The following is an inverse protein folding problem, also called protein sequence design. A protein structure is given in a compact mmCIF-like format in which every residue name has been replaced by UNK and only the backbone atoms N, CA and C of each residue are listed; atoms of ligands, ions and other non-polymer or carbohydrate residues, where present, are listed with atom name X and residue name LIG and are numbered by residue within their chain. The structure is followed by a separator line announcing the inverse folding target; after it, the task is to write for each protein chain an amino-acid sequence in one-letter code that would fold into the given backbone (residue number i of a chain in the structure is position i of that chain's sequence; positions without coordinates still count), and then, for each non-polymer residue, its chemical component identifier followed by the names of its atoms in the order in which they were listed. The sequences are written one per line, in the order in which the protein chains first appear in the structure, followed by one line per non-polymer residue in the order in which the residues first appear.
data_IF_274359880379
#
_entry.id   IF_274359880379
#
_cell.length_a   1.000
_cell.length_b   1.000
_cell.length_c   1.000
_cell.angle_alpha   90.00
_cell.angle_beta   90.00
_cell.angle_gamma   90.00
#
_symmetry.space_group_name_H-M   'P 1'
#
loop_
_entity.id
_entity.type
_entity.pdbx_description
1 polymer ?
#
# COMPACT_ATOMS: atom_id res chain seq x y z
N UNK A 1 -18.83 18.48 -5.55
CA UNK A 1 -17.42 19.18 -5.73
C UNK A 1 -18.04 20.72 -6.33
N UNK A 2 -17.34 21.26 -5.15
CA UNK A 2 -17.79 22.81 -6.26
C UNK A 2 -16.30 23.96 -5.92
N UNK A 3 -16.13 24.57 -6.71
CA UNK A 3 -15.40 25.53 -6.89
C UNK A 3 -15.21 26.56 -6.24
N UNK A 4 -14.61 27.63 -6.06
CA UNK A 4 -14.30 28.70 -4.89
C UNK A 4 -15.88 29.64 -5.63
N UNK A 5 -15.93 29.34 -6.09
CA UNK A 5 -17.42 30.46 -6.91
C UNK A 5 -18.47 29.61 -6.63
N UNK A 6 -18.57 28.91 -6.56
CA UNK A 6 -19.52 28.00 -5.85
C UNK A 6 -20.36 27.09 -7.17
N UNK A 7 -19.92 27.12 -8.39
CA UNK A 7 -19.73 26.29 -9.90
C UNK A 7 -19.54 24.97 -9.74
N UNK A 8 -21.04 24.11 -9.96
CA UNK A 8 -20.74 22.79 -9.70
C UNK A 8 -19.62 22.10 -11.04
N UNK A 9 -18.74 21.84 -10.18
CA UNK A 9 -17.30 20.34 -10.86
C UNK A 9 -17.76 19.41 -11.37
N UNK A 10 -18.51 18.54 -10.21
CA UNK A 10 -18.90 17.58 -10.13
C UNK A 10 -19.64 16.53 -8.75
N UNK A 11 -19.32 15.02 -8.73
CA UNK A 11 -19.52 14.26 -7.88
C UNK A 11 -18.41 13.30 -7.36
N UNK A 12 -17.92 13.30 -6.20
CA UNK A 12 -16.93 12.37 -5.43
C UNK A 12 -17.83 10.65 -6.29
N UNK A 13 -16.88 10.28 -6.25
CA UNK A 13 -17.14 8.80 -6.94
C UNK A 13 -16.11 7.97 -6.04
N UNK A 14 -15.04 8.26 -5.53
CA UNK A 14 -14.25 7.28 -5.06
C UNK A 14 -12.65 8.28 -3.99
N UNK A 15 -12.05 7.82 -3.04
CA UNK A 15 -11.16 8.46 -2.79
C UNK A 15 -9.88 7.39 -3.77
N UNK A 16 -8.77 8.17 -3.74
CA UNK A 16 -7.63 7.62 -4.04
C UNK A 16 -6.60 7.56 -3.17
N UNK A 17 -6.50 6.27 -2.16
CA UNK A 17 -5.19 5.87 -1.21
C UNK A 17 -3.75 4.97 -2.07
N UNK A 18 -2.88 5.31 -1.70
CA UNK A 18 -0.98 4.96 -1.55
C UNK A 18 -1.17 4.11 -0.43
N UNK A 19 -0.86 2.69 -1.16
CA UNK A 19 -0.46 1.96 0.11
C UNK A 19 1.35 1.99 0.30
N UNK A 20 1.18 2.24 1.55
CA UNK A 20 3.04 2.64 1.93
C UNK A 20 3.61 1.60 2.62
N UNK A 21 5.40 1.70 2.40
CA UNK A 21 5.99 0.31 2.78
C UNK A 21 6.70 0.55 4.08
N UNK A 22 6.47 -0.10 5.17
CA UNK A 22 7.26 0.02 6.06
C UNK A 22 6.26 0.36 6.91
N UNK A 23 4.64 -0.51 7.08
CA UNK A 23 3.83 -0.26 8.24
C UNK A 23 3.44 1.08 8.38
N UNK A 24 3.19 2.17 7.59
CA UNK A 24 2.67 3.45 7.70
C UNK A 24 1.20 3.04 7.37
N UNK A 25 0.29 4.00 7.86
CA UNK A 25 -0.76 4.43 7.14
C UNK A 25 -0.91 4.53 5.69
N UNK A 26 -2.00 4.21 4.83
CA UNK A 26 -2.43 4.38 3.85
C UNK A 26 -2.86 5.83 3.46
N UNK A 27 -1.71 7.11 2.67
CA UNK A 27 -1.99 8.23 2.35
C UNK A 27 -3.40 8.32 1.50
N UNK A 28 -4.12 9.10 1.62
CA UNK A 28 -4.81 9.77 0.44
C UNK A 28 -3.76 10.53 -0.21
N UNK A 29 -4.33 10.26 -1.93
CA UNK A 29 -3.82 11.51 -2.76
C UNK A 29 -4.77 11.82 -3.06
N UNK A 30 -6.05 11.77 -3.25
CA UNK A 30 -7.10 12.50 -4.00
C UNK A 30 -8.28 11.77 -4.16
N UNK A 31 -9.39 12.85 -4.68
CA UNK A 31 -10.58 12.10 -5.22
C UNK A 31 -11.10 11.59 -6.82
N UNK A 32 -11.87 10.78 -6.56
CA UNK A 32 -12.10 10.50 -7.96
C UNK A 32 -13.34 11.20 -8.62
N UNK A 33 -13.39 12.16 -9.22
CA UNK A 33 -14.41 13.23 -9.83
C UNK A 33 -14.83 12.91 -10.87
N UNK A 34 -16.19 12.47 -10.61
CA UNK A 34 -16.83 12.27 -12.47
C UNK A 34 -17.37 13.55 -12.37
N UNK A 35 -17.05 14.24 -13.62
CA UNK A 35 -17.78 15.26 -13.83
C UNK A 35 -18.74 15.77 -14.99
N UNK A 36 -19.49 16.65 -15.08
CA UNK A 36 -20.42 16.75 -16.15
C UNK A 36 -20.79 15.80 -17.37
N UNK A 37 -20.01 15.54 -18.11
CA UNK A 37 -18.99 14.45 -19.16
C UNK A 37 -19.35 13.40 -18.99
N UNK A 38 -19.47 13.26 -17.56
CA UNK A 38 -19.59 11.42 -17.67
C UNK A 38 -18.01 10.99 -17.13
N UNK A 39 -17.36 12.15 -17.35
CA UNK A 39 -15.80 11.53 -17.63
C UNK A 39 -14.97 11.54 -15.59
N UNK A 40 -14.42 10.34 -15.45
CA UNK A 40 -13.80 10.81 -14.21
C UNK A 40 -12.64 11.06 -14.46
N UNK A 41 -12.31 12.32 -13.58
CA UNK A 41 -11.29 12.50 -13.31
C UNK A 41 -10.28 12.78 -11.94
N UNK A 42 -9.29 13.10 -11.85
CA UNK A 42 -7.93 13.04 -10.60
C UNK A 42 -8.36 14.27 -10.11
N UNK A 43 -8.65 14.57 -8.82
CA UNK A 43 -8.73 15.60 -8.30
C UNK A 43 -7.50 15.48 -6.65
N UNK A 44 -6.64 16.60 -6.94
CA UNK A 44 -5.75 16.02 -5.75
C UNK A 44 -6.32 16.65 -4.58
N UNK A 45 -5.73 15.60 -3.01
CA UNK A 45 -6.26 16.17 -1.67
C UNK A 45 -5.56 17.66 -1.51
N UNK A 46 -4.55 18.19 -2.15
CA UNK A 46 -4.06 18.94 -2.19
C UNK A 46 -4.86 20.64 -2.77
N UNK A 47 -5.20 19.91 -3.74
CA UNK A 47 -7.03 21.15 -3.64
C UNK A 47 -7.92 21.32 -3.14
N UNK A 48 -8.09 20.60 -2.31
CA UNK A 48 -9.37 20.50 -1.25
C UNK A 48 -9.05 21.34 -0.67
N UNK A 49 -10.18 22.21 0.01
CA UNK A 49 -9.84 23.28 0.88
C UNK A 49 -10.55 23.10 2.20
N UNK A 50 -11.64 22.09 1.93
CA UNK A 50 -12.83 22.08 3.01
C UNK A 50 -14.07 20.79 2.49
N UNK A 51 -14.43 19.70 3.23
CA UNK A 51 -15.33 18.97 3.04
C UNK A 51 -16.33 19.19 3.96
N UNK A 52 -17.67 19.90 4.09
CA UNK A 52 -18.32 20.49 4.80
C UNK A 52 -19.91 19.73 4.09
N UNK A 53 -20.65 19.13 5.37
CA UNK A 53 -22.00 18.28 4.59
C UNK A 53 -22.60 17.97 3.02
N UNK A 54 -21.60 16.90 3.28
CA UNK A 54 -21.52 15.96 1.78
C UNK A 54 -20.89 17.27 0.49
N UNK A 55 -20.42 18.24 0.77
CA UNK A 55 -19.66 18.76 -0.31
C UNK A 55 -18.03 19.25 0.12
N UNK A 56 -17.78 18.94 -1.35
CA UNK A 56 -15.98 19.38 -1.37
C UNK A 56 -15.99 19.83 -2.18
N UNK A 57 -15.31 21.37 -1.33
CA UNK A 57 -14.44 22.53 -2.01
C UNK A 57 -13.35 22.55 -2.77
N UNK A 58 -12.96 23.25 -3.65
CA UNK A 58 -11.83 23.16 -4.45
C UNK A 58 -11.37 24.69 -4.71
N UNK A 59 -9.56 24.25 -5.14
CA UNK A 59 -9.65 25.74 -5.21
C UNK A 59 -9.99 25.33 -7.07
N UNK A 60 -10.11 26.54 -7.86
CA UNK A 60 -10.99 26.78 -9.38
C UNK A 60 -9.97 26.24 -10.24
N UNK A 61 -8.72 25.64 -9.96
CA UNK A 61 -8.10 24.87 -11.53
C UNK A 61 -8.42 23.72 -11.66
N UNK A 62 -9.15 23.08 -12.10
CA UNK A 62 -9.33 21.51 -12.23
C UNK A 62 -8.70 20.96 -13.56
N UNK A 63 -7.85 19.56 -13.24
CA UNK A 63 -7.35 18.99 -14.70
C UNK A 63 -8.52 18.36 -15.40
N UNK A 64 -8.64 18.11 -16.65
CA UNK A 64 -9.99 17.32 -17.10
C UNK A 64 -9.28 15.90 -17.56
N UNK A 65 -7.99 15.73 -17.03
CA UNK A 65 -7.50 14.59 -17.91
C UNK A 65 -7.87 13.18 -17.29
N UNK A 66 -8.08 11.94 -17.90
CA UNK A 66 -9.35 10.72 -17.51
C UNK A 66 -8.10 10.22 -16.57
N UNK A 67 -9.36 9.71 -15.46
CA UNK A 67 -8.38 9.12 -14.44
C UNK A 67 -7.71 7.65 -14.69
N UNK A 68 -6.75 7.39 -14.09
CA UNK A 68 -6.20 5.88 -14.61
C UNK A 68 -5.52 5.80 -13.16
N UNK A 69 -5.87 4.63 -12.58
CA UNK A 69 -5.78 4.01 -11.45
C UNK A 69 -3.75 3.64 -11.80
N UNK A 70 -2.65 4.00 -10.92
CA UNK A 70 -1.72 3.25 -10.65
C UNK A 70 -1.70 2.11 -10.15
N UNK A 71 -0.19 1.00 -10.32
CA UNK A 71 -0.54 0.01 -9.72
C UNK A 71 -0.21 0.43 -8.23
N UNK A 72 0.05 1.01 -7.46
CA UNK A 72 0.16 1.18 -6.10
C UNK A 72 -0.81 2.11 -5.40
N UNK A 73 -1.81 2.90 -6.18
CA UNK A 73 -2.84 3.24 -5.46
C UNK A 73 -4.53 2.50 -5.66
N UNK A 74 -5.09 2.34 -4.94
CA UNK A 74 -5.77 1.88 -4.87
C UNK A 74 -7.31 2.77 -4.25
N UNK A 75 -8.55 2.10 -4.93
CA UNK A 75 -9.86 2.89 -4.59
C UNK A 75 -10.14 2.52 -3.91
N UNK A 76 -10.69 3.65 -2.19
CA UNK A 76 -11.02 3.56 -1.02
C UNK A 76 -12.48 2.86 -1.07
N UNK A 77 -13.49 2.93 -2.15
CA UNK A 77 -14.76 2.68 -1.83
C UNK A 77 -15.04 1.41 -2.45
N UNK A 78 -13.90 0.94 -3.91
CA UNK A 78 -14.17 -0.02 -4.61
C UNK A 78 -13.47 -1.05 -4.36
N UNK A 79 -12.06 -0.94 -3.10
CA UNK A 79 -11.21 -2.01 -3.08
C UNK A 79 -11.36 -2.01 -1.35
N UNK A 80 -11.37 -1.27 -0.35
CA UNK A 80 -11.64 -1.30 0.71
C UNK A 80 -12.46 -1.74 1.38
N UNK A 81 -13.61 -1.58 1.09
CA UNK A 81 -14.93 -1.80 1.69
C UNK A 81 -15.53 -2.88 1.21
N UNK A 82 -16.23 -4.13 1.92
CA UNK A 82 -16.59 -5.20 2.24
C UNK A 82 -15.32 -6.43 1.98
N UNK A 83 -14.51 -5.55 2.20
CA UNK A 83 -12.74 -6.66 1.90
C UNK A 83 -13.04 -6.95 3.21
N UNK A 84 -12.42 -8.55 3.18
CA UNK A 84 -12.17 -9.48 4.46
C UNK A 84 -10.53 -9.10 4.64
N UNK A 85 -10.57 -8.71 6.05
CA UNK A 85 -9.09 -8.74 6.17
C UNK A 85 -9.41 -9.05 7.77
N UNK A 86 -7.58 -9.72 7.78
CA UNK A 86 -7.34 -10.40 9.80
C UNK A 86 -7.37 -9.64 10.57
N UNK A 87 -7.54 -9.69 12.12
CA UNK A 87 -7.15 -9.08 12.81
C UNK A 87 -5.67 -9.45 13.27
N UNK A 88 -4.50 -8.18 13.71
CA UNK A 88 -3.56 -9.18 14.16
C UNK A 88 -3.30 -9.55 15.53
N UNK A 89 -3.96 -9.16 16.18
CA UNK A 89 -4.13 -9.39 17.45
C UNK A 89 -4.39 -11.42 17.85
N UNK A 90 -5.19 -11.77 17.19
CA UNK A 90 -6.52 -13.04 17.38
C UNK A 90 -5.65 -13.73 16.16
N UNK A 91 -5.86 -13.46 14.73
CA UNK A 91 -5.83 -13.63 13.35
C UNK A 91 -7.25 -13.76 12.97
N UNK A 92 -8.48 -13.39 13.75
CA UNK A 92 -9.80 -13.20 13.38
C UNK A 92 -9.83 -12.51 11.82
N UNK A 93 -10.61 -13.21 10.89
CA UNK A 93 -11.40 -12.82 9.94
C UNK A 93 -12.60 -11.78 9.92
N UNK A 94 -12.25 -10.78 9.68
CA UNK A 94 -13.28 -9.49 9.56
C UNK A 94 -13.40 -8.69 8.80
N UNK A 95 -14.55 -8.34 7.89
CA UNK A 95 -15.17 -7.38 6.94
C UNK A 95 -15.14 -6.02 7.32
N UNK A 96 -14.55 -5.18 6.25
CA UNK A 96 -14.70 -3.82 6.23
C UNK A 96 -15.67 -3.16 6.36
N UNK A 97 -16.48 -2.18 6.98
CA UNK A 97 -17.57 -1.52 6.77
C UNK A 97 -17.12 -0.06 6.09
N UNK A 98 -16.25 0.42 6.94
CA UNK A 98 -16.01 2.01 6.92
C UNK A 98 -14.84 2.19 7.17
N UNK A 99 -13.61 3.64 6.47
CA UNK A 99 -12.93 3.97 6.57
C UNK A 99 -12.95 5.12 7.08
N UNK A 100 -12.00 5.55 8.23
CA UNK A 100 -11.36 6.85 8.78
C UNK A 100 -10.56 7.51 8.37
N UNK A 101 -10.75 8.66 7.68
CA UNK A 101 -9.62 9.72 7.20
C UNK A 101 -9.18 10.47 8.20
N UNK A 102 -7.98 10.62 8.40
CA UNK A 102 -7.31 12.34 9.13
C UNK A 102 -6.73 13.14 8.32
N UNK A 103 -7.13 14.35 8.74
CA UNK A 103 -5.66 15.16 8.37
C UNK A 103 -4.65 15.65 9.54
N UNK A 104 -3.47 15.34 8.71
CA UNK A 104 -1.99 15.36 9.53
C UNK A 104 -2.19 17.47 9.86
N UNK A 105 -1.65 17.69 10.64
CA UNK A 105 -1.37 19.37 10.79
C UNK A 105 -0.52 19.80 10.10
N UNK A 106 0.67 19.15 10.04
CA UNK A 106 1.88 19.01 9.42
C UNK A 106 1.84 19.78 8.26
N UNK A 107 1.35 19.12 7.49
CA UNK A 107 1.53 19.15 5.89
C UNK A 107 -0.10 18.90 4.86
N UNK A 108 -1.13 19.17 5.68
CA UNK A 108 -2.43 18.89 5.25
C UNK A 108 -2.21 17.73 4.41
N UNK A 109 -1.42 16.63 4.93
CA UNK A 109 -1.21 15.64 4.34
C UNK A 109 -2.59 14.59 5.02
N UNK A 110 -3.55 13.45 4.05
CA UNK A 110 -4.60 12.81 4.47
C UNK A 110 -3.94 11.57 4.52
N UNK A 111 -4.37 10.90 6.02
CA UNK A 111 -4.18 9.55 5.78
C UNK A 111 -5.32 8.90 6.34
N UNK A 112 -5.74 7.51 6.13
CA UNK A 112 -6.42 6.47 6.76
C UNK A 112 -5.73 6.37 8.12
N UNK A 113 -6.69 6.43 9.44
CA UNK A 113 -6.38 6.36 10.28
C UNK A 113 -6.93 4.57 11.39
N UNK A 114 -8.11 4.55 10.59
CA UNK A 114 -8.97 3.38 11.56
C UNK A 114 -9.84 2.95 10.56
N UNK A 115 -9.93 1.38 11.44
CA UNK A 115 -11.35 0.83 10.20
C UNK A 115 -12.51 0.63 10.89
N UNK A 116 -13.98 0.53 10.12
CA UNK A 116 -14.95 0.34 11.25
C UNK A 116 -15.21 -1.47 10.52
N UNK A 117 -14.64 -2.47 11.74
CA UNK A 117 -15.24 -3.51 10.98
C UNK A 117 -15.94 -4.68 11.62
N UNK A 118 -16.21 -5.86 11.35
CA UNK A 118 -17.67 -6.50 11.84
C UNK A 118 -16.84 -8.19 11.69
N UNK A 119 -17.25 -8.53 12.79
CA UNK A 119 -16.43 -9.93 13.05
C UNK A 119 -17.60 -10.55 12.78
N UNK A 120 -17.07 -12.19 12.39
CA UNK A 120 -18.30 -13.25 12.10
C UNK A 120 -18.74 -13.24 10.22
N UNK A 121 -18.84 -15.21 10.51
CA UNK A 121 -19.17 -15.16 8.60
C UNK A 121 -20.75 -15.21 8.66
N UNK A 122 -21.14 -13.79 7.06
CA UNK A 122 -21.97 -13.96 6.32
C UNK A 122 -22.75 -15.08 6.23
N UNK A 123 -23.48 -15.74 7.28
CA UNK A 123 -24.42 -17.01 6.83
C UNK A 123 -26.04 -16.97 7.47
N UNK A 124 -27.10 -17.37 6.07
CA UNK A 124 -28.53 -16.93 6.44
C UNK A 124 -29.06 -16.59 7.60
N UNK A 125 -28.89 -17.31 8.25
CA UNK A 125 -29.36 -17.44 10.18
C UNK A 125 -28.22 -17.29 10.84
N UNK A 126 -27.80 -15.92 11.52
CA UNK A 126 -27.49 -15.77 12.77
C UNK A 126 -27.07 -13.87 12.68
N UNK A 127 -26.94 -13.51 14.43
CA UNK A 127 -26.70 -12.66 14.66
C UNK A 127 -25.94 -11.55 14.17
N UNK A 128 -26.28 -10.38 14.04
CA UNK A 128 -25.69 -9.09 13.65
C UNK A 128 -24.32 -9.09 14.08
N UNK A 129 -23.46 -10.06 13.54
CA UNK A 129 -21.77 -9.99 14.00
C UNK A 129 -21.52 -8.11 14.69
N UNK A 130 -20.27 -8.64 15.61
CA UNK A 130 -20.18 -7.34 16.27
C UNK A 130 -19.30 -6.74 15.28
N UNK A 131 -19.94 -5.55 15.71
CA UNK A 131 -18.77 -4.63 15.40
C UNK A 131 -18.07 -3.59 16.35
N UNK A 132 -16.65 -3.32 15.66
CA UNK A 132 -15.34 -2.45 16.36
C UNK A 132 -14.58 -1.21 14.97
N UNK A 133 -14.15 -0.66 15.69
CA UNK A 133 -13.41 0.23 15.25
C UNK A 133 -11.97 -0.13 15.50
N UNK A 134 -10.84 -0.25 14.94
CA UNK A 134 -10.06 -0.46 14.66
C UNK A 134 -8.77 0.33 14.70
N UNK A 135 -7.90 0.36 14.72
CA UNK A 135 -7.21 1.44 14.36
C UNK A 135 -6.23 0.76 13.04
N UNK A 136 -5.81 1.77 12.16
CA UNK A 136 -5.22 0.73 10.74
C UNK A 136 -4.32 -0.42 10.87
N UNK A 137 -3.38 0.07 11.91
CA UNK A 137 -2.03 -0.96 11.99
C UNK A 137 -2.63 -2.62 12.50
N UNK A 138 -4.01 -2.60 13.33
CA UNK A 138 -4.83 -3.68 13.99
C UNK A 138 -5.40 -4.89 13.25
N UNK A 139 -5.39 -4.16 11.68
CA UNK A 139 -5.69 -5.41 10.62
C UNK A 139 -4.87 -5.87 9.44
N UNK A 140 -4.50 -6.66 8.84
CA UNK A 140 -3.37 -7.37 7.84
C UNK A 140 -3.95 -7.68 6.52
N UNK A 141 -3.82 -7.12 5.11
CA UNK A 141 -4.60 -8.05 4.12
C UNK A 141 -4.98 -7.24 3.09
N UNK A 142 -5.08 -5.18 3.87
CA UNK A 142 -4.91 -3.97 2.73
C UNK A 142 -3.61 -3.98 2.37
N UNK A 143 -2.23 -4.83 2.63
CA UNK A 143 -0.94 -4.09 1.99
C UNK A 143 -1.08 -4.98 0.41
N UNK A 144 -0.26 -4.40 -0.13
CA UNK A 144 0.27 -5.37 -1.53
C UNK A 144 0.61 -6.75 -1.24
N UNK A 145 -0.22 -8.01 -1.58
CA UNK A 145 -0.11 -9.09 -1.55
C UNK A 145 1.06 -9.74 -2.22
N UNK A 146 2.14 -9.36 -1.50
CA UNK A 146 3.50 -9.87 -1.84
C UNK A 146 3.53 -11.31 -1.96
N UNK A 147 2.70 -12.01 -2.46
CA UNK A 147 3.17 -13.58 -2.83
C UNK A 147 3.50 -13.18 -4.46
N UNK A 148 5.57 -12.96 -4.55
CA UNK A 148 5.95 -13.09 -5.64
C UNK A 148 6.17 -11.77 -6.55
N UNK A 149 4.92 -11.24 -6.77
CA UNK A 149 5.20 -9.76 -7.56
C UNK A 149 5.51 -8.84 -7.39
N UNK A 150 5.69 -8.59 -6.19
CA UNK A 150 5.75 -7.01 -5.31
C UNK A 150 8.25 -7.03 -5.30
N UNK A 151 8.65 -8.43 -5.30
CA UNK A 151 9.77 -8.77 -5.23
C UNK A 151 10.45 -8.55 -6.96
N UNK A 152 9.66 -8.91 -7.92
CA UNK A 152 10.05 -8.82 -9.68
C UNK A 152 9.96 -7.15 -9.89
N UNK A 153 9.23 -6.56 -9.25
CA UNK A 153 9.43 -4.87 -9.58
C UNK A 153 10.21 -4.21 -9.03
N UNK A 154 10.89 -4.52 -7.68
CA UNK A 154 12.21 -4.35 -7.22
C UNK A 154 13.25 -4.63 -8.02
N UNK A 155 13.04 -6.21 -7.96
CA UNK A 155 14.13 -6.89 -9.05
C UNK A 155 14.76 -6.13 -10.10
N UNK A 156 13.77 -6.11 -11.03
CA UNK A 156 13.52 -5.64 -12.25
C UNK A 156 14.30 -3.78 -11.81
N UNK A 157 14.05 -3.17 -11.25
CA UNK A 157 14.77 -2.20 -10.43
C UNK A 157 16.10 -2.13 -10.69
N UNK A 158 16.66 -3.19 -9.52
CA UNK A 158 17.75 -3.60 -8.51
C UNK A 158 18.69 -4.52 -9.68
N UNK A 159 18.27 -4.89 -10.95
CA UNK A 159 18.77 -5.60 -11.88
C UNK A 159 19.86 -4.33 -12.89
N UNK A 160 19.39 -2.97 -12.52
CA UNK A 160 20.22 -2.06 -13.12
C UNK A 160 20.94 -0.92 -12.54
N UNK A 161 21.35 -1.32 -11.29
CA UNK A 161 21.93 -0.74 -10.04
C UNK A 161 23.28 -1.24 -9.87
N UNK A 162 24.34 -0.85 -8.61
CA UNK A 162 25.61 -1.98 -9.08
C UNK A 162 25.27 -2.29 -7.57
N UNK A 163 25.88 -3.89 -7.17
CA UNK A 163 25.96 -4.57 -6.12
C UNK A 163 25.96 -3.50 -4.54
N UNK A 164 26.75 -2.82 -4.56
CA UNK A 164 26.70 -1.86 -3.40
C UNK A 164 25.25 -1.20 -2.85
N UNK A 165 24.65 -0.65 -4.09
CA UNK A 165 23.64 -0.13 -3.94
C UNK A 165 22.65 -0.77 -3.95
N UNK A 166 22.65 -2.00 -4.31
CA UNK A 166 21.27 -2.93 -4.04
C UNK A 166 21.44 -3.60 -2.35
N UNK A 167 22.55 -3.92 -2.17
CA UNK A 167 22.95 -4.26 -0.53
C UNK A 167 22.66 -3.15 0.47
N UNK A 168 22.85 -1.80 0.41
CA UNK A 168 22.34 -0.66 1.01
C UNK A 168 21.07 -0.68 0.61
N UNK A 169 20.31 -0.98 -0.29
CA UNK A 169 18.97 -1.36 -0.47
C UNK A 169 17.86 -2.16 0.14
N UNK A 170 18.93 -3.18 0.22
CA UNK A 170 18.25 -4.28 1.07
C UNK A 170 18.72 -4.34 2.21
N UNK A 171 19.32 -3.59 3.03
CA UNK A 171 19.92 -3.33 4.70
C UNK A 171 18.44 -3.01 5.05
N UNK A 172 18.29 -1.68 4.72
CA UNK A 172 17.07 -1.00 5.26
C UNK A 172 15.92 -1.77 4.66
N UNK A 173 15.39 -2.84 4.15
CA UNK A 173 14.04 -3.37 4.22
C UNK A 173 13.96 -4.13 5.59
N UNK A 174 12.35 -4.30 5.62
CA UNK A 174 11.79 -5.34 6.88
C UNK A 174 13.07 -6.41 6.38
N UNK A 175 13.36 -7.78 7.41
CA UNK A 175 13.24 -8.94 7.55
C UNK A 175 12.72 -9.71 6.26
N UNK A 176 11.54 -10.10 6.22
CA UNK A 176 10.57 -10.74 5.61
C UNK A 176 10.80 -10.32 3.88
N UNK A 177 10.93 -9.25 3.65
CA UNK A 177 11.43 -8.43 1.74
C UNK A 177 12.26 -8.44 2.22
N UNK A 178 13.48 -8.76 2.78
CA UNK A 178 14.99 -8.51 2.28
C UNK A 178 14.96 -10.28 1.43
N UNK A 179 14.37 -10.98 3.00
CA UNK A 179 14.42 -12.54 1.89
C UNK A 179 13.83 -13.11 0.89
N UNK A 180 12.57 -11.68 0.70
CA UNK A 180 11.53 -12.17 -0.42
C UNK A 180 12.53 -12.05 -2.00
N UNK A 181 13.08 -10.80 -1.42
CA UNK A 181 14.19 -10.06 -2.73
C UNK A 181 15.04 -10.64 -2.99
N UNK A 182 15.87 -11.27 -1.91
CA UNK A 182 16.98 -12.32 -2.19
C UNK A 182 16.65 -13.36 -2.81
N UNK A 183 15.90 -14.34 -2.67
CA UNK A 183 15.26 -15.12 -3.02
C UNK A 183 14.62 -14.72 -4.77
N UNK A 184 14.23 -13.95 -4.99
CA UNK A 184 14.25 -13.60 -6.32
C UNK A 184 15.71 -13.23 -7.46
N UNK A 185 16.42 -12.67 -6.70
CA UNK A 185 17.53 -12.61 -7.30
C UNK A 185 18.16 -13.85 -7.75
N UNK A 186 19.01 -13.71 -9.11
CA UNK A 186 19.81 -15.16 -9.29
C UNK A 186 20.98 -15.39 -8.61
N UNK A 187 21.30 -16.31 -8.89
CA UNK A 187 22.37 -16.60 -7.82
C UNK A 187 24.19 -16.08 -8.32
N UNK A 188 24.06 -15.96 -8.96
CA UNK A 188 25.35 -14.55 -8.96
C UNK A 188 25.02 -13.20 -8.79
N UNK A 189 24.27 -13.11 -9.07
CA UNK A 189 23.98 -11.46 -8.81
C UNK A 189 23.46 -11.33 -7.20
N UNK A 190 22.92 -12.62 -6.46
CA UNK A 190 22.86 -12.59 -4.83
C UNK A 190 24.10 -12.84 -4.40
N UNK A 191 25.31 -13.09 -4.58
CA UNK A 191 26.58 -13.34 -4.09
C UNK A 191 26.99 -12.12 -4.59
N UNK A 192 27.36 -11.24 -5.41
CA UNK A 192 27.43 -9.89 -5.45
C UNK A 192 27.13 -9.33 -4.19
N UNK A 193 25.58 -9.05 -3.92
CA UNK A 193 25.17 -9.03 -3.09
C UNK A 193 25.11 -8.73 -1.90
N UNK A 194 25.23 -9.99 -1.54
CA UNK A 194 26.11 -10.60 -0.15
C UNK A 194 27.21 -10.19 0.35
N UNK A 195 27.95 -10.43 -0.14
CA UNK A 195 29.70 -9.86 0.01
C UNK A 195 29.53 -8.19 0.36
N UNK A 196 28.45 -7.44 -0.16
CA UNK A 196 28.18 -5.86 0.08
C UNK A 196 27.21 -6.10 1.59
N UNK A 197 26.46 -6.64 2.03
CA UNK A 197 26.14 -6.86 3.37
C UNK A 197 26.54 -6.73 4.26
N UNK A 198 25.96 -6.69 5.50
CA UNK A 198 26.81 -6.36 6.35
C UNK A 198 26.43 -8.13 7.33
N UNK A 199 27.41 -8.63 8.04
CA UNK A 199 27.43 -10.02 8.16
C UNK A 199 25.71 -10.51 8.69
N UNK A 200 24.87 -9.66 9.39
CA UNK A 200 24.33 -10.43 10.33
C UNK A 200 22.87 -10.49 9.27
N UNK A 201 23.24 -9.30 8.39
CA UNK A 201 21.93 -9.63 7.04
C UNK A 201 22.39 -10.91 6.22
N UNK A 202 23.41 -10.94 6.16
CA UNK A 202 23.81 -12.42 5.07
C UNK A 202 23.52 -13.36 5.61
N UNK A 203 23.46 -13.44 7.04
CA UNK A 203 23.73 -14.90 7.77
C UNK A 203 21.73 -15.28 8.05
N UNK A 204 21.24 -13.90 7.84
CA UNK A 204 19.67 -14.14 7.75
C UNK A 204 19.01 -14.87 6.66
N UNK A 205 19.54 -14.14 5.10
CA UNK A 205 19.34 -14.45 3.79
C UNK A 205 19.71 -15.95 3.74
N UNK A 206 20.81 -16.47 3.99
CA UNK A 206 21.41 -17.22 3.48
C UNK A 206 20.92 -18.68 4.25
N UNK A 207 20.39 -17.99 5.98
CA UNK A 207 19.46 -19.04 6.81
C UNK A 207 17.54 -19.42 6.57
N UNK A 208 17.30 -18.44 5.22
CA UNK A 208 16.06 -18.72 4.47
C UNK A 208 16.01 -19.41 3.12
N UNK A 209 17.26 -19.47 2.73
CA UNK A 209 17.42 -20.04 1.19
C UNK A 209 16.97 -21.62 1.47
N UNK A 210 16.70 -21.82 0.78
CA UNK A 210 16.45 -23.31 0.18
C UNK A 210 17.94 -24.02 0.10
N UNK A 211 18.25 -25.10 0.74
CA UNK A 211 19.21 -25.72 0.43
C UNK A 211 20.59 -26.00 -0.18
N UNK A 212 20.19 -26.56 -0.97
CA UNK A 212 20.86 -26.52 -2.71
C UNK A 212 21.10 -25.07 -2.72
N UNK A 213 20.49 -23.87 -3.07
CA UNK A 213 19.99 -22.84 -3.71
C UNK A 213 21.34 -22.13 -2.38
N UNK A 214 21.36 -22.20 -1.37
CA UNK A 214 21.94 -21.67 -0.31
C UNK A 214 23.93 -22.16 -1.02
N UNK A 215 23.71 -23.25 -1.28
CA UNK A 215 25.53 -24.05 -1.55
C UNK A 215 25.72 -22.81 -2.67
N UNK A 216 25.04 -22.72 -3.89
CA UNK A 216 25.31 -22.56 -5.15
C UNK A 216 26.02 -21.13 -4.78
N UNK A 217 24.73 -20.33 -4.01
CA UNK A 217 25.63 -18.52 -3.94
C UNK A 217 26.56 -18.62 -2.87
N UNK A 218 26.54 -19.68 -2.04
CA UNK A 218 27.82 -19.40 -1.38
C UNK A 218 29.22 -19.60 -2.12
N UNK A 219 28.95 -20.74 -3.04
CA UNK A 219 30.41 -21.45 -4.21
C UNK A 219 30.61 -19.92 -4.96
N UNK A 220 29.76 -19.30 -5.42
CA UNK A 220 29.97 -17.88 -6.21
C UNK A 220 30.50 -16.69 -5.42
N UNK A 221 30.22 -17.07 -4.06
CA UNK A 221 30.98 -15.62 -2.76
C UNK A 221 32.34 -16.35 -3.41
N UNK A 222 33.00 -17.54 -3.45
CA UNK A 222 34.38 -17.60 -3.14
C UNK A 222 35.67 -17.63 -4.31
N UNK A 223 35.32 -16.84 -5.37
CA UNK A 223 36.42 -16.21 -6.25
C UNK A 223 37.63 -15.59 -6.18
#
# INVERSE_FOLDING_TARGET
VFDPNGDQVGRVRDLVAMLRVGGRPPRILGLVVEVISRRRIFLPMTRVTGVESGQVITTGVVNMRRFEQRPTERLVLGEFLDRRVRLVEDDEEVTVLDVAIQQLPARRDWEIDKYFVRKGRGGALRRKGETLTVEWSAVSGFSLEEHGQGAENLVATFERLRPTDVANALHHLSPKRRVEVAAALDDDRLADVLEELPEDDQVEIIGKLAEERAADVLEAMDP
#
